data_IF_321491039796
#
_entry.id   IF_321491039796
#
_cell.length_a   1.000
_cell.length_b   1.000
_cell.length_c   1.000
_cell.angle_alpha   90.00
_cell.angle_beta   90.00
_cell.angle_gamma   90.00
#
_symmetry.space_group_name_H-M   'P 1'
#
loop_
_entity.id
_entity.type
_entity.pdbx_description
1 polymer ?
#
# COMPACT_ATOMS: atom_id res chain seq x y z
N UNK A 1 -25.65 -18.40 -45.05
CA UNK A 1 -25.87 -17.11 -44.40
C UNK A 1 -25.66 -16.40 -45.55
N UNK A 2 -26.88 -15.14 -45.47
CA UNK A 2 -26.93 -14.12 -46.43
C UNK A 2 -25.82 -13.37 -45.95
N UNK A 3 -24.87 -12.66 -47.08
CA UNK A 3 -23.40 -11.60 -46.51
C UNK A 3 -24.17 -10.04 -45.71
N UNK A 4 -25.67 -10.03 -45.98
CA UNK A 4 -26.00 -9.14 -44.86
C UNK A 4 -26.11 -9.48 -43.70
N UNK A 5 -26.38 -10.39 -43.26
CA UNK A 5 -27.32 -11.26 -42.22
C UNK A 5 -25.23 -11.29 -41.53
N UNK A 6 -24.41 -11.79 -42.41
CA UNK A 6 -23.01 -11.95 -41.66
C UNK A 6 -22.53 -10.10 -41.12
N UNK A 7 -22.67 -9.64 -42.09
CA UNK A 7 -22.05 -7.83 -41.61
C UNK A 7 -23.10 -7.39 -40.48
N UNK A 8 -24.18 -7.93 -40.60
CA UNK A 8 -24.48 -7.14 -39.00
C UNK A 8 -24.71 -7.90 -37.97
N UNK A 9 -23.80 -9.31 -38.40
CA UNK A 9 -23.66 -10.41 -36.48
C UNK A 9 -22.29 -9.66 -36.42
N UNK A 10 -21.44 -9.74 -37.29
CA UNK A 10 -19.75 -9.00 -36.90
C UNK A 10 -20.06 -7.43 -36.35
N UNK A 11 -20.84 -6.46 -36.96
CA UNK A 11 -21.21 -5.37 -35.84
C UNK A 11 -22.07 -5.65 -35.04
N UNK A 12 -22.68 -6.22 -34.43
CA UNK A 12 -23.57 -6.98 -33.22
C UNK A 12 -21.97 -7.01 -32.24
N UNK A 13 -21.11 -8.05 -32.84
CA UNK A 13 -19.79 -8.75 -32.22
C UNK A 13 -19.11 -7.29 -31.96
N UNK A 14 -18.68 -6.36 -32.83
CA UNK A 14 -17.90 -5.71 -32.58
C UNK A 14 -18.72 -4.65 -31.54
N UNK A 15 -19.90 -4.05 -31.32
CA UNK A 15 -20.50 -3.33 -30.34
C UNK A 15 -19.87 -3.87 -28.84
N UNK A 16 -20.59 -5.26 -28.46
CA UNK A 16 -21.14 -5.44 -27.38
C UNK A 16 -18.86 -5.56 -27.00
N UNK A 17 -18.21 -6.10 -27.93
CA UNK A 17 -16.49 -5.87 -27.32
C UNK A 17 -16.00 -4.75 -26.75
N UNK A 18 -16.90 -3.78 -27.75
CA UNK A 18 -16.75 -2.04 -27.47
C UNK A 18 -16.95 -2.13 -26.08
N UNK A 19 -17.98 -2.72 -25.08
CA UNK A 19 -18.17 -2.24 -24.47
C UNK A 19 -17.47 -2.38 -23.15
N UNK A 20 -16.25 -3.56 -23.43
CA UNK A 20 -15.68 -4.26 -22.28
C UNK A 20 -14.04 -2.64 -22.79
N UNK A 21 -14.10 -2.12 -23.78
CA UNK A 21 -12.93 -0.91 -24.42
C UNK A 21 -13.21 0.13 -23.04
N UNK A 22 -11.80 0.73 -22.26
CA UNK A 22 -12.17 2.11 -21.93
C UNK A 22 -12.72 2.89 -22.57
N UNK A 23 -13.62 3.54 -22.20
CA UNK A 23 -14.32 4.85 -23.12
C UNK A 23 -13.35 6.12 -24.11
N UNK A 24 -12.12 6.15 -23.51
CA UNK A 24 -11.38 6.86 -23.72
C UNK A 24 -10.54 6.54 -25.23
N UNK A 25 -10.49 5.20 -25.49
CA UNK A 25 -10.23 4.37 -26.00
C UNK A 25 -10.85 4.15 -27.24
N UNK A 26 -12.70 3.81 -27.03
CA UNK A 26 -13.31 3.12 -27.36
C UNK A 26 -13.65 4.00 -29.19
N UNK A 27 -13.64 4.74 -29.27
CA UNK A 27 -14.17 5.52 -30.63
C UNK A 27 -12.56 4.68 -31.87
N UNK A 28 -11.10 5.06 -31.40
CA UNK A 28 -10.43 4.81 -31.67
C UNK A 28 -10.06 2.88 -32.45
N UNK A 29 -10.12 2.33 -31.32
CA UNK A 29 -10.17 0.91 -31.78
C UNK A 29 -11.53 0.28 -32.43
N UNK A 30 -12.76 1.08 -32.05
CA UNK A 30 -14.15 0.65 -33.20
C UNK A 30 -13.60 1.35 -34.16
N UNK A 31 -13.02 2.04 -34.61
CA UNK A 31 -12.65 3.17 -36.12
C UNK A 31 -11.71 2.21 -36.76
N UNK A 32 -10.51 1.74 -36.25
CA UNK A 32 -9.12 0.22 -36.43
C UNK A 32 -10.34 -0.70 -37.03
N UNK A 33 -10.76 -1.44 -35.75
CA UNK A 33 -11.29 -3.04 -36.58
C UNK A 33 -12.42 -2.62 -37.27
N UNK A 34 -13.08 -1.55 -37.05
CA UNK A 34 -14.21 -1.42 -38.28
C UNK A 34 -13.39 -1.47 -40.18
N UNK A 35 -12.23 -1.17 -39.74
CA UNK A 35 -11.21 -0.59 -41.25
C UNK A 35 -10.79 -2.41 -41.37
N UNK A 36 -10.13 -2.88 -40.56
CA UNK A 36 -9.46 -3.95 -40.57
C UNK A 36 -10.89 -5.31 -41.14
N UNK A 37 -11.85 -5.33 -40.82
CA UNK A 37 -13.53 -5.56 -40.85
C UNK A 37 -13.81 -6.12 -42.31
N UNK A 38 -14.25 -4.67 -42.52
CA UNK A 38 -14.38 -4.22 -43.73
C UNK A 38 -12.90 -4.66 -44.93
N UNK A 39 -11.65 -4.05 -44.49
CA UNK A 39 -10.64 -5.04 -45.28
C UNK A 39 -11.00 -6.65 -46.08
N UNK A 40 -10.41 -7.55 -44.65
CA UNK A 40 -11.27 -8.71 -44.85
C UNK A 40 -12.12 -9.89 -45.39
N UNK A 41 -13.25 -8.73 -45.20
CA UNK A 41 -14.71 -8.86 -45.74
C UNK A 41 -14.90 -8.96 -46.90
N UNK A 42 -13.82 -7.92 -47.65
CA UNK A 42 -14.19 -7.55 -48.92
C UNK A 42 -12.99 -8.46 -50.00
N UNK A 43 -11.93 -9.46 -49.42
CA UNK A 43 -11.05 -10.33 -49.61
C UNK A 43 -11.94 -11.98 -49.24
N UNK A 44 -12.43 -12.01 -48.17
CA UNK A 44 -12.92 -13.17 -47.94
C UNK A 44 -13.91 -13.15 -46.85
N UNK A 45 -15.58 -13.34 -46.67
CA UNK A 45 -16.25 -13.23 -45.63
C UNK A 45 -15.87 -14.32 -44.92
N UNK A 46 -15.27 -15.52 -44.89
CA UNK A 46 -15.05 -16.34 -44.23
C UNK A 46 -13.45 -16.04 -43.26
N UNK A 47 -12.56 -15.30 -43.49
CA UNK A 47 -11.68 -14.36 -42.84
C UNK A 47 -12.10 -13.23 -42.20
N UNK A 48 -13.01 -12.93 -42.25
CA UNK A 48 -13.60 -11.62 -41.33
C UNK A 48 -14.13 -12.40 -40.43
N UNK A 49 -14.67 -13.75 -40.77
CA UNK A 49 -15.61 -13.96 -39.26
C UNK A 49 -14.30 -14.83 -38.16
N UNK A 50 -13.38 -15.34 -39.07
CA UNK A 50 -12.03 -15.59 -37.83
C UNK A 50 -11.81 -14.74 -37.09
N UNK A 51 -11.39 -13.50 -38.22
CA UNK A 51 -10.44 -12.28 -37.41
C UNK A 51 -11.69 -11.66 -35.98
N UNK A 52 -12.75 -11.94 -36.43
CA UNK A 52 -13.79 -11.29 -35.44
C UNK A 52 -13.53 -12.33 -34.33
N UNK A 53 -13.10 -13.26 -34.24
CA UNK A 53 -12.74 -14.01 -33.04
C UNK A 53 -11.70 -13.26 -31.91
N UNK A 54 -11.11 -12.62 -32.64
CA UNK A 54 -9.99 -11.75 -32.02
C UNK A 54 -10.37 -10.36 -31.25
N UNK A 55 -11.66 -9.85 -31.57
CA UNK A 55 -12.35 -8.59 -30.63
C UNK A 55 -12.55 -9.08 -29.52
N UNK A 56 -12.81 -10.08 -29.00
CA UNK A 56 -12.53 -10.03 -27.73
C UNK A 56 -11.79 -10.31 -26.44
N UNK A 57 -10.72 -11.29 -26.79
CA UNK A 57 -9.67 -11.07 -26.52
C UNK A 57 -8.82 -9.86 -26.56
N UNK A 58 -8.66 -8.90 -27.53
CA UNK A 58 -8.04 -7.71 -27.67
C UNK A 58 -8.80 -6.69 -26.79
N UNK A 59 -9.51 -6.50 -26.67
CA UNK A 59 -10.88 -5.53 -26.00
C UNK A 59 -9.82 -6.14 -24.57
N UNK A 60 -10.11 -7.25 -24.38
CA UNK A 60 -9.91 -8.05 -22.46
C UNK A 60 -8.16 -7.12 -22.07
N UNK A 61 -7.57 -7.48 -23.52
CA UNK A 61 -6.37 -7.09 -23.66
C UNK A 61 -5.98 -5.74 -22.97
N UNK A 62 -6.52 -4.46 -23.83
CA UNK A 62 -6.57 -3.00 -23.96
C UNK A 62 -7.13 -2.59 -22.46
N UNK A 63 -8.09 -3.46 -21.69
CA UNK A 63 -8.73 -3.50 -20.40
C UNK A 63 -7.45 -3.42 -19.35
N UNK A 64 -7.17 -4.91 -19.36
CA UNK A 64 -6.23 -5.33 -18.67
C UNK A 64 -5.03 -3.98 -18.49
N UNK A 65 -4.55 -3.87 -19.30
CA UNK A 65 -3.29 -2.74 -19.99
C UNK A 65 -3.27 -1.68 -19.29
N UNK A 66 -4.68 -0.85 -19.19
CA UNK A 66 -5.48 0.16 -18.57
C UNK A 66 -5.73 0.02 -17.28
N UNK A 67 -5.89 -1.20 -16.66
CA UNK A 67 -5.99 -0.81 -15.37
C UNK A 67 -4.84 -1.76 -14.56
N UNK A 68 -3.90 -1.74 -15.69
CA UNK A 68 -2.61 -2.20 -14.83
C UNK A 68 -1.80 -0.76 -14.78
N UNK A 69 -1.46 -0.01 -15.92
CA UNK A 69 -1.52 1.49 -15.62
C UNK A 69 -1.94 2.28 -14.65
N UNK A 70 -3.43 1.84 -14.75
CA UNK A 70 -4.21 2.96 -13.54
C UNK A 70 -3.11 2.55 -11.72
N UNK A 71 -3.09 0.90 -11.50
CA UNK A 71 -2.63 0.67 -10.92
C UNK A 71 -1.11 0.97 -10.27
N UNK A 72 -0.56 0.81 -11.87
CA UNK A 72 0.89 1.62 -11.62
C UNK A 72 1.08 3.31 -11.42
N UNK A 73 -0.14 3.68 -11.73
CA UNK A 73 -0.02 5.11 -11.57
C UNK A 73 -0.74 5.63 -10.14
N UNK A 74 -1.03 4.83 -9.39
CA UNK A 74 -1.29 4.98 -8.10
C UNK A 74 -0.12 4.75 -7.35
N UNK A 75 -0.23 5.82 -6.70
CA UNK A 75 0.97 6.59 -5.78
C UNK A 75 1.00 5.90 -5.05
N UNK A 76 1.60 4.60 -4.67
CA UNK A 76 1.61 3.52 -3.66
C UNK A 76 2.27 4.22 -2.34
N UNK A 77 3.28 5.46 -2.70
CA UNK A 77 4.35 6.44 -1.72
C UNK A 77 2.95 7.22 -1.01
N UNK A 78 2.16 7.33 -1.71
CA UNK A 78 1.93 8.65 -0.86
C UNK A 78 1.09 8.43 0.41
N UNK A 79 1.33 9.12 1.31
CA UNK A 79 0.84 9.16 2.63
C UNK A 79 -0.73 9.45 2.53
N UNK A 80 -0.68 9.84 1.93
CA UNK A 80 -2.66 10.16 2.07
C UNK A 80 -3.22 8.63 1.70
N UNK A 81 -2.85 7.95 0.88
CA UNK A 81 -2.83 6.41 0.31
C UNK A 81 -2.71 5.34 1.71
N UNK A 82 -1.89 5.73 2.34
CA UNK A 82 -1.71 4.83 3.41
C UNK A 82 -2.42 5.28 4.55
N UNK A 83 -2.65 6.27 5.03
CA UNK A 83 -3.65 6.53 5.99
C UNK A 83 -5.33 5.38 5.37
N UNK A 84 -5.50 6.18 4.13
CA UNK A 84 -6.99 6.03 3.05
C UNK A 84 -6.56 4.33 3.75
N UNK A 85 -5.84 3.32 3.61
CA UNK A 85 -5.90 1.47 3.00
C UNK A 85 -6.48 1.37 4.64
N UNK A 86 -5.36 2.13 6.04
CA UNK A 86 -5.34 1.76 6.75
C UNK A 86 -6.72 2.39 7.90
N UNK A 87 -7.71 3.54 7.68
CA UNK A 87 -8.81 3.36 7.62
C UNK A 87 -10.02 3.00 6.87
N UNK A 88 -9.73 2.48 6.11
CA UNK A 88 -10.79 1.95 5.28
C UNK A 88 -10.93 0.30 6.23
N UNK A 89 -9.51 0.08 6.07
CA UNK A 89 -9.96 -1.16 7.26
C UNK A 89 -10.42 -1.45 8.23
N UNK A 90 -10.15 -0.35 9.28
CA UNK A 90 -11.04 0.46 10.52
C UNK A 90 -12.77 0.25 9.83
N UNK A 91 -12.91 1.01 9.10
CA UNK A 91 -13.98 1.05 8.88
C UNK A 91 -14.49 0.28 8.03
N UNK A 92 -13.99 -1.08 7.70
CA UNK A 92 -14.66 -2.11 7.54
C UNK A 92 -14.95 -3.21 8.19
N UNK A 93 -13.55 -2.86 9.57
CA UNK A 93 -13.90 -3.69 10.34
C UNK A 93 -14.68 -3.67 11.68
N UNK A 94 -14.79 -1.81 11.87
CA UNK A 94 -16.14 -0.98 12.62
C UNK A 94 -17.47 -1.54 12.01
N UNK A 95 -17.71 -1.55 10.06
CA UNK A 95 -19.26 -1.69 9.87
C UNK A 95 -19.40 -3.31 9.93
N UNK A 96 -18.50 -3.98 9.99
CA UNK A 96 -18.72 -5.35 9.82
C UNK A 96 -18.92 -6.08 11.89
N UNK A 97 -18.71 -4.93 12.39
CA UNK A 97 -18.66 -5.31 14.26
C UNK A 97 -20.27 -4.57 14.51
N UNK A 98 -20.35 -3.50 14.07
CA UNK A 98 -21.66 -2.83 13.71
C UNK A 98 -22.81 -3.90 13.75
N UNK A 99 -22.31 -4.39 12.34
CA UNK A 99 -23.77 -5.21 11.62
C UNK A 99 -23.97 -6.56 12.57
N UNK A 100 -23.05 -6.83 13.43
CA UNK A 100 -23.04 -8.01 14.49
C UNK A 100 -23.80 -7.49 16.10
N UNK A 101 -24.64 -7.52 16.52
CA UNK A 101 -25.90 -7.48 17.55
C UNK A 101 -24.44 -8.05 19.11
N UNK A 102 -24.38 -8.87 18.97
CA UNK A 102 -23.41 -9.39 20.03
C UNK A 102 -22.24 -8.52 20.51
N UNK A 103 -21.39 -8.00 18.82
CA UNK A 103 -20.41 -7.93 19.00
C UNK A 103 -20.33 -5.82 19.53
N UNK A 104 -21.60 -5.49 19.00
CA UNK A 104 -22.00 -4.20 19.07
C UNK A 104 -22.22 -3.84 20.81
N UNK A 105 -22.98 -4.70 21.25
CA UNK A 105 -22.95 -5.16 22.77
C UNK A 105 -21.88 -5.01 23.37
N UNK A 106 -20.92 -5.55 23.06
CA UNK A 106 -19.75 -6.22 23.84
C UNK A 106 -18.45 -4.87 23.67
N UNK A 107 -18.77 -4.16 22.48
CA UNK A 107 -17.70 -2.85 22.18
C UNK A 107 -18.12 -2.36 22.84
N UNK A 108 -19.50 -1.65 23.39
CA UNK A 108 -20.19 -0.67 23.74
C UNK A 108 -20.33 -1.12 25.61
N UNK A 109 -19.93 -2.07 26.11
CA UNK A 109 -20.06 -2.08 27.58
C UNK A 109 -18.88 -1.95 28.22
N UNK A 110 -18.87 -1.72 29.42
CA UNK A 110 -18.17 -1.11 30.14
C UNK A 110 -16.85 -2.19 30.21
N UNK A 111 -17.46 -3.54 30.09
CA UNK A 111 -16.15 -4.48 29.81
C UNK A 111 -15.14 -4.25 28.83
N UNK A 112 -15.62 -3.89 27.57
CA UNK A 112 -15.04 -3.25 26.29
C UNK A 112 -14.65 -2.14 26.43
N UNK A 113 -15.25 -1.12 27.30
CA UNK A 113 -14.25 -0.10 26.80
C UNK A 113 -12.95 -0.31 28.16
N UNK A 114 -13.13 -1.30 29.29
CA UNK A 114 -12.14 -1.78 30.01
C UNK A 114 -10.59 -2.11 29.13
N UNK A 115 -11.22 -2.85 28.52
CA UNK A 115 -10.53 -4.11 28.08
C UNK A 115 -9.79 -3.03 26.14
N UNK A 116 -10.61 -2.20 25.77
CA UNK A 116 -10.01 -1.29 25.05
C UNK A 116 -9.20 -0.08 26.02
N UNK A 117 -8.96 0.35 27.40
CA UNK A 117 -8.27 0.64 27.54
C UNK A 117 -6.90 0.19 28.08
N UNK A 118 -7.11 -1.63 28.56
CA UNK A 118 -6.15 -2.16 28.53
C UNK A 118 -5.18 -2.18 27.11
N UNK A 119 -5.88 -2.11 25.97
CA UNK A 119 -5.14 -2.71 24.76
C UNK A 119 -4.15 -0.63 24.69
N UNK A 120 -4.57 -0.02 24.81
CA UNK A 120 -4.04 1.30 24.94
C UNK A 120 -2.85 1.40 25.40
N UNK A 121 -2.91 0.68 26.69
CA UNK A 121 -1.87 0.59 27.78
C UNK A 121 -0.62 -0.33 26.94
N UNK A 122 -1.06 -1.53 26.46
CA UNK A 122 -0.33 -2.54 25.98
C UNK A 122 0.20 -2.07 24.74
N UNK A 123 -0.46 -0.92 24.21
CA UNK A 123 0.45 -0.60 22.51
C UNK A 123 1.81 0.46 23.07
N UNK A 124 1.11 1.53 24.52
CA UNK A 124 1.90 2.29 25.12
C UNK A 124 3.25 1.23 25.16
N UNK A 125 3.06 0.24 26.27
CA UNK A 125 4.00 -0.43 26.52
C UNK A 125 4.37 -1.08 25.40
N UNK A 126 4.31 -1.19 24.28
CA UNK A 126 4.80 -1.83 23.09
C UNK A 126 5.78 -0.68 22.21
N UNK A 127 5.95 0.27 22.68
CA UNK A 127 6.72 1.41 22.31
C UNK A 127 7.96 1.49 22.59
N UNK A 128 8.49 1.19 23.67
CA UNK A 128 9.99 1.17 23.78
C UNK A 128 10.48 0.14 23.94
N UNK A 129 9.51 -1.31 23.85
CA UNK A 129 10.37 -2.87 22.96
C UNK A 129 10.76 -2.45 21.54
N UNK A 130 9.39 -2.36 20.82
CA UNK A 130 10.00 -1.69 19.16
C UNK A 130 10.78 -0.75 19.27
N UNK A 131 10.64 0.30 19.39
CA UNK A 131 11.76 0.99 19.92
C UNK A 131 13.60 0.04 19.91
N UNK A 132 13.44 -0.25 21.40
CA UNK A 132 14.79 -1.20 21.38
C UNK A 132 15.47 -2.30 20.23
N UNK A 133 14.53 -2.95 20.38
CA UNK A 133 13.88 -4.28 19.30
C UNK A 133 14.80 -3.55 17.48
N UNK A 134 13.69 -2.58 17.58
CA UNK A 134 14.10 -2.29 15.79
C UNK A 134 14.81 -1.30 15.89
N UNK A 135 16.48 -1.77 16.84
CA UNK A 135 17.75 -1.17 16.91
C UNK A 135 17.75 0.31 16.11
N UNK A 136 17.28 1.29 16.72
CA UNK A 136 17.65 2.89 16.11
C UNK A 136 17.83 3.94 16.59
N UNK A 137 18.44 4.47 16.81
CA UNK A 137 18.58 6.47 17.10
C UNK A 137 17.93 7.14 15.94
N UNK A 138 16.53 7.02 16.22
CA UNK A 138 15.88 7.37 14.98
C UNK A 138 15.77 8.84 15.57
N UNK A 139 16.48 9.58 16.56
CA UNK A 139 16.54 11.17 17.12
C UNK A 139 18.06 11.28 16.11
N UNK A 140 18.99 10.50 15.96
CA UNK A 140 20.34 10.96 15.75
C UNK A 140 19.91 10.89 13.70
N UNK A 141 19.37 10.48 13.30
CA UNK A 141 18.92 9.94 11.68
C UNK A 141 18.87 11.21 10.91
N UNK A 142 17.50 12.28 12.00
CA UNK A 142 17.55 13.26 11.29
C UNK A 142 17.48 14.17 12.03
N UNK A 143 18.71 14.56 12.76
CA UNK A 143 19.00 15.64 13.45
C UNK A 143 19.73 16.56 13.06
N UNK A 144 20.02 16.67 11.39
CA UNK A 144 20.79 17.81 10.34
C UNK A 144 19.64 18.78 10.28
N UNK A 145 20.23 20.21 10.63
CA UNK A 145 19.58 21.31 10.29
C UNK A 145 18.27 21.42 9.56
N UNK A 146 17.88 20.87 8.71
CA UNK A 146 17.04 20.92 7.41
C UNK A 146 15.42 20.57 7.57
N UNK A 147 14.90 20.24 9.09
CA UNK A 147 13.47 19.73 8.58
C UNK A 147 12.61 21.33 9.61
N UNK A 148 12.21 21.88 8.68
CA UNK A 148 10.99 22.70 8.94
C UNK A 148 10.12 22.67 10.42
N UNK A 149 9.59 23.52 11.24
CA UNK A 149 8.84 23.07 12.69
C UNK A 149 7.32 22.65 12.00
N UNK A 150 6.73 23.02 10.94
CA UNK A 150 5.47 22.63 10.16
C UNK A 150 6.08 20.99 9.65
N UNK A 151 6.77 21.11 9.02
CA UNK A 151 7.35 19.24 8.66
C UNK A 151 7.30 18.19 9.42
N UNK A 152 8.33 18.69 11.03
CA UNK A 152 8.16 18.27 12.32
C UNK A 152 6.39 17.39 12.44
N UNK A 153 5.71 18.45 12.55
CA UNK A 153 4.42 18.84 13.17
C UNK A 153 3.83 17.61 12.08
N UNK A 154 3.57 17.96 10.57
CA UNK A 154 2.92 17.04 9.66
C UNK A 154 3.47 15.09 9.84
N UNK A 155 4.61 14.82 10.23
CA UNK A 155 5.63 13.78 10.20
C UNK A 155 4.21 13.14 11.70
N UNK A 156 4.40 14.03 13.05
CA UNK A 156 3.84 13.88 14.33
C UNK A 156 2.37 13.20 13.54
N UNK A 157 1.44 14.20 13.17
CA UNK A 157 -0.02 14.45 12.44
C UNK A 157 -0.07 12.40 11.93
N UNK A 158 0.72 12.64 10.87
CA UNK A 158 0.66 11.29 10.34
C UNK A 158 0.77 10.42 10.61
N UNK A 159 2.08 9.88 11.55
CA UNK A 159 2.32 8.91 12.78
C UNK A 159 1.05 8.45 13.58
N UNK A 160 0.83 9.92 14.14
CA UNK A 160 -0.87 9.75 15.04
C UNK A 160 -1.73 9.26 14.53
N UNK A 161 -1.95 9.89 13.38
CA UNK A 161 -3.28 9.12 12.68
C UNK A 161 -3.17 7.82 11.98
N UNK A 162 -1.57 7.39 11.79
CA UNK A 162 -1.75 5.92 11.80
C UNK A 162 -1.89 5.34 12.73
N UNK A 163 -1.37 5.37 13.85
CA UNK A 163 -1.09 4.66 15.04
C UNK A 163 -2.49 4.88 16.14
N UNK A 164 -3.73 5.31 15.35
CA UNK A 164 -5.21 5.52 16.05
C UNK A 164 -5.71 4.48 15.36
N UNK A 165 -5.28 4.65 13.75
CA UNK A 165 -6.10 3.66 13.06
C UNK A 165 -5.78 2.22 13.09
N UNK A 166 -4.37 1.84 13.39
CA UNK A 166 -3.64 0.73 13.44
C UNK A 166 -4.60 0.13 15.00
N UNK A 167 -4.36 0.71 15.98
CA UNK A 167 -4.63 0.27 17.16
C UNK A 167 -6.32 -0.21 17.40
N UNK A 168 -6.98 0.95 16.66
CA UNK A 168 -8.25 0.38 16.47
C UNK A 168 -8.78 -0.72 15.97
N UNK A 169 -7.75 -1.13 14.45
CA UNK A 169 -7.97 -1.93 13.84
C UNK A 169 -7.54 -3.41 14.61
N UNK A 170 -6.86 -2.94 15.16
CA UNK A 170 -6.14 -4.10 15.93
C UNK A 170 -6.80 -4.84 17.24
N UNK A 171 -7.51 -3.37 17.86
CA UNK A 171 -8.69 -3.97 18.35
C UNK A 171 -10.04 -4.66 18.05
N UNK A 172 -10.55 -4.81 17.41
CA UNK A 172 -11.63 -4.52 16.45
C UNK A 172 -11.59 -6.44 16.20
N UNK A 173 -10.25 -6.52 15.35
CA UNK A 173 -9.73 -7.60 15.21
C UNK A 173 -9.32 -8.66 15.70
N UNK A 174 -8.91 -8.61 16.92
CA UNK A 174 -8.84 -9.09 18.25
C UNK A 174 -10.05 -9.65 18.51
N UNK A 175 -10.88 -8.74 18.75
CA UNK A 175 -12.24 -9.34 19.16
C UNK A 175 -13.18 -10.17 18.37
N UNK A 176 -12.91 -10.18 17.04
CA UNK A 176 -13.47 -10.81 15.93
C UNK A 176 -12.73 -11.95 15.89
N UNK A 177 -11.10 -11.97 16.13
CA UNK A 177 -10.53 -13.66 16.61
C UNK A 177 -10.98 -14.06 17.88
N UNK A 178 -11.24 -13.85 18.82
CA UNK A 178 -11.55 -14.22 20.01
C UNK A 178 -12.68 -14.97 20.20
N UNK A 179 -13.98 -14.02 19.41
CA UNK A 179 -15.28 -13.95 19.89
C UNK A 179 -15.76 -15.75 19.71
N UNK A 180 -15.21 -16.52 18.55
CA UNK A 180 -15.86 -17.95 18.15
C UNK A 180 -15.27 -18.56 19.25
N UNK A 181 -14.09 -18.30 20.13
CA UNK A 181 -13.56 -19.37 20.93
C UNK A 181 -14.48 -19.15 22.15
N UNK A 182 -15.40 -18.20 22.67
CA UNK A 182 -15.52 -17.73 24.38
C UNK A 182 -16.30 -18.86 24.73
N UNK A 183 -17.31 -19.92 23.65
CA UNK A 183 -18.36 -20.90 23.90
C UNK A 183 -17.04 -22.32 24.50
N UNK A 184 -15.86 -22.21 23.78
CA UNK A 184 -15.26 -23.18 24.54
C UNK A 184 -13.99 -22.85 25.15
N UNK A 185 -13.26 -21.57 25.66
CA UNK A 185 -12.37 -21.42 26.53
C UNK A 185 -12.88 -20.69 27.56
N UNK A 186 -14.39 -19.95 27.29
CA UNK A 186 -14.90 -19.32 28.81
C UNK A 186 -14.41 -18.52 29.03
N UNK A 187 -13.66 -18.45 30.80
CA UNK A 187 -13.01 -17.01 31.29
C UNK A 187 -11.76 -16.82 30.70
N UNK A 188 -10.88 -18.14 29.62
CA UNK A 188 -9.57 -18.26 29.57
C UNK A 188 -9.85 -17.24 27.88
N UNK A 189 -10.87 -16.75 27.20
CA UNK A 189 -11.09 -15.92 26.10
C UNK A 189 -10.63 -14.66 25.83
N UNK A 190 -10.64 -14.29 27.77
CA UNK A 190 -10.18 -12.70 27.79
C UNK A 190 -8.55 -12.56 28.04
N UNK A 191 -7.86 -13.55 28.16
CA UNK A 191 -6.59 -14.11 27.87
C UNK A 191 -5.98 -13.76 26.31
N UNK A 192 -6.70 -14.88 26.34
CA UNK A 192 -6.99 -14.71 25.01
C UNK A 192 -6.63 -13.42 23.94
N UNK A 193 -7.71 -12.78 24.46
CA UNK A 193 -8.09 -11.35 23.60
C UNK A 193 -6.80 -10.30 23.93
N UNK A 194 -6.30 -10.47 25.40
CA UNK A 194 -5.41 -9.96 25.73
C UNK A 194 -3.81 -10.27 24.91
N UNK A 195 -3.61 -11.63 24.75
CA UNK A 195 -2.75 -11.94 24.11
C UNK A 195 -2.61 -11.46 22.83
N UNK A 196 -3.29 -11.95 21.95
CA UNK A 196 -3.57 -11.47 20.50
C UNK A 196 -3.10 -10.06 20.26
N UNK A 197 -4.14 -9.32 21.48
CA UNK A 197 -3.65 -7.36 21.33
C UNK A 197 -2.22 -7.16 21.73
N UNK A 198 -1.67 -7.98 22.39
CA UNK A 198 -0.59 -7.48 23.03
C UNK A 198 0.87 -7.73 21.32
N UNK A 199 0.59 -9.47 20.63
CA UNK A 199 1.15 -9.28 19.54
C UNK A 199 0.51 -8.91 18.46
N UNK A 200 -0.73 -8.00 18.06
CA UNK A 200 -0.99 -7.27 16.70
C UNK A 200 -0.59 -5.58 17.13
N UNK A 201 -0.62 -5.26 18.35
CA UNK A 201 0.36 -4.09 18.53
C UNK A 201 1.57 -4.03 18.62
N UNK A 202 2.03 -5.07 19.02
CA UNK A 202 3.54 -5.08 18.81
C UNK A 202 4.47 -4.69 17.10
N UNK A 203 2.78 -5.70 16.49
CA UNK A 203 3.15 -6.01 14.70
C UNK A 203 2.43 -4.69 14.20
N UNK A 204 1.46 -3.72 14.71
CA UNK A 204 1.30 -2.55 14.00
C UNK A 204 2.21 -1.34 14.95
N UNK A 205 2.70 -1.35 15.72
CA UNK A 205 3.61 -0.06 16.05
C UNK A 205 4.74 -0.32 15.67
N UNK A 206 5.48 -1.51 15.20
CA UNK A 206 5.95 -1.89 14.59
C UNK A 206 6.83 -1.64 13.32
N UNK A 207 5.56 -1.72 12.66
CA UNK A 207 5.22 -1.64 10.99
C UNK A 207 4.88 -0.35 10.99
N UNK A 208 3.98 0.94 11.73
CA UNK A 208 3.93 1.96 11.58
C UNK A 208 5.73 3.12 11.78
N UNK A 209 6.05 2.16 13.24
CA UNK A 209 7.20 3.12 13.05
C UNK A 209 8.43 2.92 11.86
N UNK A 210 8.43 1.47 11.33
CA UNK A 210 9.43 1.24 10.65
C UNK A 210 8.97 1.82 9.51
N UNK A 211 7.80 1.98 8.82
CA UNK A 211 7.00 3.04 7.78
C UNK A 211 7.54 4.18 7.95
N UNK A 212 7.35 4.84 9.25
CA UNK A 212 8.28 6.48 9.28
C UNK A 212 9.65 6.62 8.53
N UNK A 213 10.38 5.25 9.15
CA UNK A 213 11.85 5.37 9.00
C UNK A 213 12.13 5.36 7.29
N UNK A 214 11.21 5.00 6.86
CA UNK A 214 11.25 4.59 5.23
C UNK A 214 10.81 5.41 4.49
N UNK A 215 10.63 6.81 5.11
CA UNK A 215 9.89 7.92 4.28
C UNK A 215 10.39 9.30 4.11
N UNK A 216 10.67 9.49 3.31
CA UNK A 216 11.34 11.03 3.27
C UNK A 216 10.47 12.17 4.51
N UNK A 217 11.70 12.90 4.82
CA UNK A 217 11.21 13.76 6.02
C UNK A 217 10.31 15.18 5.15
N UNK A 218 10.84 15.04 4.44
CA UNK A 218 10.25 16.32 3.67
C UNK A 218 8.75 16.07 2.78
N UNK A 219 8.92 15.38 1.55
CA UNK A 219 7.46 14.85 1.28
C UNK A 219 6.82 13.86 1.81
N UNK A 220 7.19 12.84 2.91
CA UNK A 220 6.69 11.76 3.05
C UNK A 220 6.22 10.65 2.37
N UNK A 221 7.05 10.64 1.21
CA UNK A 221 6.91 9.57 0.45
C UNK A 221 7.95 8.65 0.63
N UNK A 222 7.07 7.02 0.72
CA UNK A 222 8.00 5.91 1.20
C UNK A 222 9.32 6.13 0.06
N UNK A 223 10.60 5.71 0.31
CA UNK A 223 11.43 5.42 -0.45
C UNK A 223 11.73 4.13 -0.71
N UNK A 224 11.40 3.87 -2.52
CA UNK A 224 11.78 2.75 -3.13
C UNK A 224 12.92 1.85 -3.89
N UNK A 225 14.05 3.26 -4.12
CA UNK A 225 15.18 2.84 -4.88
C UNK A 225 16.17 2.51 -3.47
N UNK A 226 16.81 1.13 -3.71
CA UNK A 226 17.60 0.54 -2.74
C UNK A 226 19.26 0.54 -3.96
N UNK A 227 19.55 1.21 -3.49
CA UNK A 227 21.04 1.24 -4.50
C UNK A 227 21.96 0.63 -3.17
N UNK A 228 22.67 -0.82 -3.45
CA UNK A 228 23.26 -1.12 -3.00
C UNK A 228 25.21 -0.25 -3.28
N UNK A 229 25.69 0.09 -2.01
CA UNK A 229 26.65 0.47 -1.94
C UNK A 229 27.91 -0.82 -1.92
N UNK A 230 29.12 -1.44 -2.29
CA UNK A 230 30.21 -1.70 -1.74
C UNK A 230 29.69 -3.78 -2.66
N UNK A 231 31.23 -3.89 -2.45
CA UNK A 231 31.05 -5.49 -3.23
C UNK A 231 30.90 -6.06 -1.79
N UNK A 232 30.20 -7.49 -1.84
CA UNK A 232 29.96 -8.09 -0.88
C UNK A 232 31.47 -8.79 -0.40
N UNK A 233 32.62 -9.19 -0.96
CA UNK A 233 33.63 -9.69 -1.03
C UNK A 233 34.98 -8.70 -0.04
N UNK A 234 34.29 -7.54 0.41
CA UNK A 234 35.44 -6.46 0.89
C UNK A 234 34.86 -5.86 1.74
N UNK A 235 34.12 -6.31 2.39
CA UNK A 235 33.44 -6.25 3.40
C UNK A 235 34.54 -5.30 5.29
N UNK A 236 35.90 -5.09 5.27
CA UNK A 236 36.89 -5.02 6.23
C UNK A 236 37.26 -3.82 5.97
N UNK A 237 37.53 -3.04 4.48
CA UNK A 237 37.59 -2.07 4.25
C UNK A 237 36.55 -0.99 3.56
N UNK A 238 36.03 -1.80 2.89
CA UNK A 238 34.62 -0.40 2.22
C UNK A 238 33.33 -0.65 2.37
N UNK A 239 32.52 0.31 3.34
CA UNK A 239 31.63 0.19 3.86
C UNK A 239 30.62 -0.08 2.68
N UNK A 240 29.94 -1.81 3.01
CA UNK A 240 28.24 -1.89 2.51
C UNK A 240 27.04 -1.64 3.14
N UNK A 241 26.37 -0.67 2.16
CA UNK A 241 25.41 0.39 2.38
C UNK A 241 24.58 -0.02 1.90
N UNK A 242 23.27 0.04 2.21
CA UNK A 242 21.80 0.21 0.92
C UNK A 242 21.32 1.81 1.13
N UNK A 243 21.60 2.38 0.53
CA UNK A 243 20.79 4.32 -0.36
C UNK A 243 19.61 3.65 -0.54
N UNK A 244 18.83 4.50 0.35
CA UNK A 244 17.27 4.72 -0.41
C UNK A 244 16.91 6.04 -0.62
N UNK A 245 16.75 5.90 -2.29
CA UNK A 245 16.79 7.97 -2.54
C UNK A 245 15.01 8.36 -2.51
N UNK A 246 14.97 9.31 -2.44
CA UNK A 246 13.56 10.20 -2.19
C UNK A 246 13.29 10.71 -4.05
N UNK A 247 12.17 9.62 -4.34
CA UNK A 247 11.70 10.28 -6.14
C UNK A 247 11.89 11.93 -6.32
N UNK A 248 11.56 12.31 -5.35
CA UNK A 248 11.55 14.34 -5.93
C UNK A 248 13.09 14.79 -5.51
N UNK A 249 14.23 13.76 -5.34
CA UNK A 249 15.22 14.64 -4.84
C UNK A 249 15.56 15.45 -3.56
N UNK A 250 14.34 15.27 -2.35
CA UNK A 250 14.69 15.82 -1.35
C UNK A 250 16.09 15.38 -0.03
N UNK A 251 16.78 14.07 -0.82
CA UNK A 251 17.70 13.05 -0.06
C UNK A 251 17.69 11.84 -0.11
N UNK A 252 18.70 11.14 0.43
CA UNK A 252 18.89 9.48 0.43
C UNK A 252 19.11 9.54 1.51
N UNK A 253 18.21 8.15 2.36
CA UNK A 253 18.17 7.59 3.52
C UNK A 253 19.83 6.48 3.66
N UNK A 254 21.00 6.71 3.89
CA UNK A 254 22.01 5.77 3.93
C UNK A 254 21.74 4.82 4.79
N UNK A 255 21.93 3.49 4.82
CA UNK A 255 21.82 2.24 5.70
C UNK A 255 22.73 1.52 5.89
N UNK A 256 23.92 1.35 6.68
CA UNK A 256 24.89 0.56 6.89
C UNK A 256 24.32 -1.13 7.04
N UNK A 257 24.95 -1.64 6.50
CA UNK A 257 24.50 -3.50 6.31
C UNK A 257 25.12 -4.02 7.78
N UNK A 258 25.77 -3.47 8.58
CA UNK A 258 25.84 -3.74 9.89
C UNK A 258 26.10 -2.51 10.60
N UNK A 259 24.83 -2.67 11.44
CA UNK A 259 24.67 -1.96 12.62
C UNK A 259 25.27 -2.48 14.24
N UNK A 260 26.73 -2.24 14.48
CA UNK A 260 26.95 -2.48 15.38
C UNK A 260 27.37 -0.97 16.29
N UNK A 261 27.71 -1.04 17.34
CA UNK A 261 27.95 0.37 18.34
C UNK A 261 28.78 0.70 18.13
N UNK A 262 29.29 0.18 17.44
CA UNK A 262 31.17 1.13 16.45
C UNK A 262 31.02 2.10 15.05
N UNK A 263 29.66 1.44 14.92
CA UNK A 263 29.26 1.45 13.30
C UNK A 263 28.27 2.92 12.84
N UNK A 264 28.21 3.25 11.91
CA UNK A 264 27.55 4.59 11.85
C UNK A 264 25.90 4.05 11.93
N UNK A 265 25.05 5.02 12.47
CA UNK A 265 23.62 3.95 12.38
C UNK A 265 23.16 5.26 11.06
N UNK A 266 22.01 4.14 10.12
CA UNK A 266 21.28 4.86 9.29
C UNK A 266 21.34 6.53 9.60
N UNK A 267 21.32 7.12 8.29
CA UNK A 267 21.63 8.77 8.79
C UNK A 267 21.15 9.44 7.16
N UNK A 268 19.89 10.45 7.71
CA UNK A 268 19.32 10.76 6.03
C UNK A 268 20.52 12.29 5.89
N UNK A 269 20.75 11.89 4.56
CA UNK A 269 21.56 12.74 3.58
C UNK A 269 20.34 13.81 2.92
N UNK A 270 20.62 14.79 3.23
CA UNK A 270 19.68 15.74 2.76
C UNK A 270 20.75 16.65 1.28
N UNK A 271 19.99 16.03 -0.24
CA UNK A 271 20.62 16.34 -1.09
C UNK A 271 20.19 18.25 -1.35
N UNK A 272 21.40 18.50 -2.48
CA UNK A 272 21.42 20.08 -2.77
C UNK A 272 19.92 20.16 -4.03
N UNK A 273 20.02 21.05 -4.21
CA UNK A 273 18.52 21.91 -4.79
C UNK A 273 19.05 21.34 -6.25
N UNK A 274 20.59 21.67 -6.57
CA UNK A 274 20.74 20.85 -7.85
C UNK A 274 20.19 19.73 -8.71
N UNK A 275 20.26 18.44 -7.23
CA UNK A 275 19.71 17.38 -7.34
C UNK A 275 17.61 17.30 -7.60
N UNK A 276 17.35 18.83 -7.43
CA UNK A 276 15.77 18.41 -7.60
C UNK A 276 15.64 18.82 -9.05
N UNK A 277 16.50 19.07 -10.18
CA UNK A 277 16.42 19.34 -11.14
C UNK A 277 16.46 17.98 -12.06
N UNK A 278 17.03 16.94 -11.26
CA UNK A 278 17.21 15.65 -11.97
C UNK A 278 15.90 14.73 -11.56
N UNK A 279 15.27 15.12 -11.01
CA UNK A 279 14.17 14.29 -10.62
C UNK A 279 12.95 14.90 -10.50
N UNK A 280 12.76 15.86 -11.72
CA UNK A 280 11.48 16.60 -11.73
C UNK A 280 10.85 16.00 -12.93
N UNK A 281 9.37 15.42 -12.45
CA UNK A 281 8.72 14.01 -13.54
C UNK A 281 8.32 15.06 -15.33
#
# INVERSE_FOLDING_TARGET
MTPHRQLRSLHRQLRAAAAIVPSVKREAWQTEWVAELSHAYCEDPHAAAQLAQGLVPDAIAMRRLQLRCRFEAIDWRAPSLCVRMVGGAFFLLFVCSMAQPQLRHLVFSNWGHGAFACFIALALFSLPSTVVTSRYGACDAYRGDAATMAQRWLRWRFLGAKLVFAVLSCYLLAIHVTMPFQHLLGAQADWLLMACGLVFNVVAVSWALTDQRQRCPTCMRSLRSPARMGSPSWSLLDSNATEEMCDRGHGLLHQPEWQTSWFENARWLQLDRTWRELFRP
#
